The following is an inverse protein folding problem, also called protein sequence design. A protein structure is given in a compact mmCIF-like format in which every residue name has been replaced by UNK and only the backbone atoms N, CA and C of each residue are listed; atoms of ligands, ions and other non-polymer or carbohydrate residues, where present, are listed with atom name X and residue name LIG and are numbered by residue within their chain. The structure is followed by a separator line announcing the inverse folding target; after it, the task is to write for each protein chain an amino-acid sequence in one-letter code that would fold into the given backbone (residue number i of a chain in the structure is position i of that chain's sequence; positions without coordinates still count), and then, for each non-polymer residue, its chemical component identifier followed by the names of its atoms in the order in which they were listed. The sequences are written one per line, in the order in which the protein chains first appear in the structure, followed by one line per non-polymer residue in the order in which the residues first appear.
data_IF_416726071731
#
_entry.id   IF_416726071731
#
_cell.length_a   1.000
_cell.length_b   1.000
_cell.length_c   1.000
_cell.angle_alpha   90.00
_cell.angle_beta   90.00
_cell.angle_gamma   90.00
#
_symmetry.space_group_name_H-M   'P 1'
#
loop_
_entity.id
_entity.type
_entity.pdbx_description
1 polymer ?
#
# COMPACT_ATOMS: atom_id res chain seq x y z
N UNK A 1 -29.18 12.01 74.62
CA UNK A 1 -28.70 12.79 73.56
C UNK A 1 -27.84 12.06 72.70
N UNK A 2 -28.00 11.11 71.76
CA UNK A 2 -26.97 10.54 70.98
C UNK A 2 -27.31 11.19 69.31
N UNK A 3 -26.95 11.74 68.41
CA UNK A 3 -26.71 12.40 67.05
C UNK A 3 -26.38 11.09 66.04
N UNK A 4 -27.33 10.74 65.22
CA UNK A 4 -27.07 9.90 63.93
C UNK A 4 -26.55 10.89 63.06
N UNK A 5 -25.57 11.09 62.69
CA UNK A 5 -25.03 11.60 61.44
C UNK A 5 -25.08 10.77 60.22
N UNK A 6 -26.31 11.17 59.08
CA UNK A 6 -26.24 10.26 58.29
C UNK A 6 -25.48 10.77 57.37
N UNK A 7 -24.34 10.33 56.81
CA UNK A 7 -23.55 11.20 55.78
C UNK A 7 -24.27 10.42 54.16
N UNK A 8 -24.71 11.44 53.62
CA UNK A 8 -24.80 11.14 52.11
C UNK A 8 -24.33 11.09 51.46
N UNK A 9 -23.70 9.58 50.81
CA UNK A 9 -22.27 9.53 50.01
C UNK A 9 -23.37 9.80 48.47
N UNK A 10 -23.08 11.07 48.31
CA UNK A 10 -23.59 11.74 46.93
C UNK A 10 -22.70 10.73 45.33
N UNK A 11 -23.28 9.41 45.17
CA UNK A 11 -22.54 9.06 43.67
C UNK A 11 -22.48 10.39 42.81
N UNK A 12 -21.71 10.45 42.31
CA UNK A 12 -21.49 11.86 41.29
C UNK A 12 -21.91 10.29 40.23
N UNK A 13 -22.58 10.27 39.58
CA UNK A 13 -22.54 9.62 38.19
C UNK A 13 -21.69 10.62 37.46
N UNK A 14 -20.50 10.05 36.99
CA UNK A 14 -19.73 10.50 35.99
C UNK A 14 -20.31 9.90 34.65
N UNK A 15 -20.96 10.59 34.20
CA UNK A 15 -21.92 10.27 32.80
C UNK A 15 -20.16 10.16 31.63
N UNK A 16 -20.32 8.70 31.30
CA UNK A 16 -19.30 8.36 30.06
C UNK A 16 -19.94 9.33 28.93
N UNK A 17 -20.31 10.31 28.29
CA UNK A 17 -20.83 10.93 27.56
C UNK A 17 -19.82 9.83 26.49
N UNK A 18 -20.74 8.79 25.28
CA UNK A 18 -20.04 8.32 24.21
C UNK A 18 -19.47 9.50 23.49
N UNK A 19 -18.48 9.28 22.85
CA UNK A 19 -17.95 10.28 22.41
C UNK A 19 -18.84 10.99 20.88
N UNK A 20 -19.33 11.97 21.10
CA UNK A 20 -20.26 12.87 20.21
C UNK A 20 -19.83 12.89 18.73
N UNK A 21 -18.42 12.94 18.73
CA UNK A 21 -17.56 12.81 17.09
C UNK A 21 -16.68 11.23 17.25
N UNK A 22 -16.06 11.19 16.40
CA UNK A 22 -15.31 9.74 16.20
C UNK A 22 -13.72 10.42 16.33
N UNK A 23 -12.78 10.27 17.08
CA UNK A 23 -11.39 10.73 18.14
C UNK A 23 -10.14 9.93 16.93
N UNK A 24 -10.06 8.68 17.14
CA UNK A 24 -8.91 7.90 16.50
C UNK A 24 -9.41 6.65 16.33
N UNK A 25 -9.20 6.01 15.45
CA UNK A 25 -9.41 4.65 14.54
C UNK A 25 -8.99 4.06 13.51
N UNK A 26 -9.31 2.89 13.47
CA UNK A 26 -8.74 2.50 12.36
C UNK A 26 -9.99 1.73 11.50
N UNK A 27 -10.11 1.89 9.93
CA UNK A 27 -11.40 1.54 9.26
C UNK A 27 -10.72 0.58 8.35
N UNK A 28 -11.27 -0.68 8.01
CA UNK A 28 -10.67 -1.76 6.54
C UNK A 28 -11.82 -1.13 5.78
N UNK A 29 -11.36 -0.93 4.28
CA UNK A 29 -12.14 -0.77 3.25
C UNK A 29 -13.11 -2.09 3.07
N UNK A 30 -14.65 -2.37 2.54
CA UNK A 30 -14.95 -3.51 2.80
C UNK A 30 -14.68 -3.71 1.17
N UNK A 31 -14.29 -3.02 0.03
CA UNK A 31 -14.03 -3.55 -1.45
C UNK A 31 -12.75 -3.75 -2.01
N UNK A 32 -11.73 -3.25 -1.07
CA UNK A 32 -10.70 -2.76 -1.43
C UNK A 32 -9.63 -3.61 -0.21
N UNK A 33 -8.32 -3.50 -0.96
CA UNK A 33 -6.79 -4.10 0.40
C UNK A 33 -6.84 -3.17 0.59
N UNK A 34 -7.78 -1.92 1.12
CA UNK A 34 -7.09 -0.83 2.37
C UNK A 34 -7.77 -0.41 3.76
N UNK A 35 -6.73 0.13 4.52
CA UNK A 35 -7.26 0.44 5.51
C UNK A 35 -6.83 2.07 5.79
N UNK A 36 -7.53 2.42 6.71
CA UNK A 36 -8.19 3.96 6.80
C UNK A 36 -7.68 4.63 8.57
N UNK A 37 -6.47 5.03 8.76
CA UNK A 37 -6.41 5.53 10.29
C UNK A 37 -6.82 7.01 9.99
N UNK A 38 -7.23 7.13 11.23
CA UNK A 38 -7.86 8.44 11.34
C UNK A 38 -7.35 8.91 12.71
N UNK A 39 -7.55 10.38 12.80
CA UNK A 39 -7.31 11.03 14.45
C UNK A 39 -8.05 12.49 14.29
N UNK A 40 -8.69 12.48 14.87
CA UNK A 40 -9.83 13.92 14.64
C UNK A 40 -9.93 14.94 16.02
N UNK A 41 -10.02 16.28 15.80
CA UNK A 41 -10.06 16.88 16.69
C UNK A 41 -11.28 18.11 16.41
N UNK A 42 -11.91 18.04 17.45
CA UNK A 42 -13.71 18.94 17.53
C UNK A 42 -12.35 20.72 17.75
N UNK A 43 -13.09 21.47 16.42
CA UNK A 43 -12.18 22.55 16.90
C UNK A 43 -13.24 23.46 17.94
N UNK A 44 -12.35 24.17 18.54
CA UNK A 44 -13.16 24.54 19.72
C UNK A 44 -13.68 26.04 19.18
N UNK A 45 -15.25 25.99 19.47
CA UNK A 45 -15.99 27.41 19.47
C UNK A 45 -16.57 27.26 17.97
N UNK A 46 -16.23 26.49 16.87
CA UNK A 46 -16.70 26.13 15.92
C UNK A 46 -17.15 24.12 15.95
N UNK A 47 -18.44 23.92 15.61
CA UNK A 47 -19.12 22.95 15.57
C UNK A 47 -18.56 21.95 14.09
N UNK A 48 -17.00 22.41 13.85
CA UNK A 48 -16.36 21.48 13.08
C UNK A 48 -15.37 20.88 13.36
N UNK A 49 -15.50 19.44 12.62
CA UNK A 49 -14.34 18.36 13.11
C UNK A 49 -13.31 18.29 12.13
N UNK A 50 -12.10 18.69 12.43
CA UNK A 50 -10.46 17.99 11.21
C UNK A 50 -10.55 16.45 12.02
N UNK A 51 -9.90 16.04 10.91
CA UNK A 51 -9.53 14.78 10.48
C UNK A 51 -8.31 14.76 9.90
N UNK A 52 -7.23 14.38 10.36
CA UNK A 52 -5.94 13.69 9.53
C UNK A 52 -6.03 12.60 9.71
N UNK A 53 -5.97 11.63 8.28
CA UNK A 53 -6.28 10.32 7.56
C UNK A 53 -4.60 10.27 7.11
N UNK A 54 -4.83 8.45 7.01
CA UNK A 54 -3.95 8.07 6.55
C UNK A 54 -4.07 6.85 5.84
N UNK A 55 -4.42 6.83 4.27
CA UNK A 55 -5.10 5.12 3.93
C UNK A 55 -3.86 4.67 3.12
N UNK A 56 -3.76 3.23 3.84
CA UNK A 56 -2.81 2.53 3.27
C UNK A 56 -2.97 1.63 2.36
N UNK A 57 -2.88 1.24 0.87
CA UNK A 57 -3.29 0.01 0.18
C UNK A 57 -2.26 -1.25 0.12
N UNK A 58 -2.86 -1.72 -0.24
CA UNK A 58 -2.15 -3.20 -0.54
C UNK A 58 -2.28 -3.40 -2.26
N UNK A 59 -1.59 -3.69 -3.12
CA UNK A 59 -2.33 -3.56 -4.24
C UNK A 59 -0.91 -5.14 -4.85
N UNK A 60 -1.26 -6.10 -5.44
CA UNK A 60 -0.22 -6.90 -6.77
C UNK A 60 0.11 -6.12 -7.68
N UNK A 61 1.64 -6.32 -7.34
CA UNK A 61 2.71 -5.29 -8.64
C UNK A 61 2.39 -5.85 -10.21
N UNK A 62 2.01 -6.89 -10.51
CA UNK A 62 1.91 -7.00 -11.82
C UNK A 62 0.29 -8.04 -11.66
N UNK A 63 -0.42 -7.87 -12.49
CA UNK A 63 -1.40 -8.88 -13.07
C UNK A 63 -0.99 -10.02 -14.06
N UNK A 64 -1.70 -11.22 -14.42
CA UNK A 64 -0.89 -12.17 -15.27
C UNK A 64 -0.99 -12.06 -16.48
N UNK A 65 -2.22 -10.77 -16.67
CA UNK A 65 -2.75 -10.66 -18.15
C UNK A 65 -1.92 -9.40 -18.23
N UNK A 66 -0.55 -9.00 -18.17
CA UNK A 66 0.39 -8.50 -18.66
C UNK A 66 1.64 -8.78 -18.67
N UNK A 67 1.52 -10.23 -18.61
CA UNK A 67 2.74 -11.01 -19.24
C UNK A 67 3.26 -11.49 -21.30
N UNK A 68 1.89 -11.12 -21.86
CA UNK A 68 1.87 -11.49 -22.93
C UNK A 68 2.32 -9.54 -23.66
N UNK A 69 1.74 -8.34 -22.97
CA UNK A 69 2.93 -7.16 -23.60
C UNK A 69 4.06 -7.12 -23.15
N UNK A 70 4.86 -7.49 -21.67
CA UNK A 70 5.81 -7.55 -21.41
C UNK A 70 6.49 -8.32 -22.38
N UNK A 71 6.14 -9.35 -22.73
CA UNK A 71 6.96 -10.39 -23.61
C UNK A 71 7.53 -9.99 -25.18
N UNK A 72 6.08 -9.33 -25.35
CA UNK A 72 6.02 -8.43 -26.70
C UNK A 72 7.44 -7.37 -26.78
N UNK A 73 7.78 -6.91 -26.09
CA UNK A 73 8.46 -5.63 -25.32
C UNK A 73 9.89 -6.04 -25.61
N UNK A 74 9.64 -6.95 -24.61
CA UNK A 74 11.25 -8.05 -24.59
C UNK A 74 11.65 -8.57 -25.90
N UNK A 75 10.98 -8.81 -26.92
CA UNK A 75 11.30 -9.18 -28.00
C UNK A 75 11.69 -8.05 -28.79
N UNK A 76 11.11 -7.12 -28.66
CA UNK A 76 11.58 -5.80 -29.46
C UNK A 76 12.39 -5.57 -29.51
N UNK A 77 13.43 -5.70 -27.70
CA UNK A 77 14.23 -4.74 -27.13
C UNK A 77 15.55 -5.92 -27.13
N UNK A 78 15.08 -6.80 -27.46
CA UNK A 78 16.57 -8.50 -27.69
C UNK A 78 17.74 -8.11 -28.27
N UNK A 79 17.05 -6.98 -29.48
CA UNK A 79 18.58 -7.15 -30.80
C UNK A 79 19.32 -5.98 -29.84
N UNK A 80 19.06 -4.89 -28.89
CA UNK A 80 20.05 -3.76 -28.50
C UNK A 80 20.13 -4.68 -27.21
N UNK A 81 19.53 -5.00 -26.36
CA UNK A 81 20.08 -5.52 -25.26
C UNK A 81 21.29 -6.69 -25.18
N UNK A 82 21.36 -7.67 -26.27
CA UNK A 82 22.50 -8.36 -26.33
C UNK A 82 23.56 -8.52 -26.13
N UNK A 83 23.96 -6.83 -26.36
CA UNK A 83 25.12 -6.72 -26.77
C UNK A 83 25.96 -6.22 -25.16
N UNK A 84 24.80 -5.49 -24.01
CA UNK A 84 25.13 -6.04 -22.70
C UNK A 84 25.45 -7.39 -22.10
N UNK A 85 24.77 -8.04 -22.74
CA UNK A 85 25.75 -9.86 -22.06
C UNK A 85 26.20 -10.10 -22.92
N UNK A 86 27.33 -9.30 -23.50
CA UNK A 86 28.26 -9.44 -24.38
C UNK A 86 29.62 -9.59 -23.83
N UNK A 87 29.56 -8.12 -22.82
CA UNK A 87 30.62 -8.20 -21.73
C UNK A 87 31.29 -9.13 -20.56
N UNK A 88 32.22 -10.01 -21.30
CA UNK A 88 32.84 -10.98 -20.14
C UNK A 88 32.75 -10.60 -18.84
N UNK A 89 33.19 -9.32 -18.44
CA UNK A 89 32.96 -8.99 -17.31
C UNK A 89 32.32 -8.89 -16.39
N UNK A 90 30.95 -8.67 -17.10
CA UNK A 90 29.90 -8.45 -16.22
C UNK A 90 29.25 -9.97 -16.26
N UNK A 91 29.17 -10.89 -17.57
CA UNK A 91 29.27 -11.94 -17.27
C UNK A 91 29.46 -12.74 -16.35
N UNK A 92 30.77 -12.26 -15.90
CA UNK A 92 31.50 -13.14 -14.99
C UNK A 92 31.04 -12.46 -13.38
N UNK A 93 30.57 -11.52 -13.37
CA UNK A 93 30.16 -10.44 -12.15
C UNK A 93 28.92 -11.53 -12.08
N UNK A 94 27.63 -11.60 -12.79
CA UNK A 94 26.87 -12.36 -12.71
C UNK A 94 26.88 -13.61 -11.92
N UNK A 95 28.12 -14.45 -12.66
CA UNK A 95 28.12 -15.76 -12.48
C UNK A 95 28.74 -16.29 -10.90
N UNK A 96 29.99 -14.96 -10.51
CA UNK A 96 29.98 -14.61 -9.01
C UNK A 96 28.92 -14.69 -7.95
N UNK A 97 28.16 -13.79 -8.43
CA UNK A 97 27.44 -13.15 -8.02
C UNK A 97 25.96 -14.67 -7.54
N UNK A 98 25.44 -15.30 -8.54
CA UNK A 98 24.90 -16.30 -8.35
C UNK A 98 25.60 -17.17 -7.29
N UNK A 99 27.16 -17.63 -7.72
CA UNK A 99 27.95 -18.77 -6.98
C UNK A 99 27.97 -18.64 -5.08
N UNK A 100 28.24 -17.11 -5.10
CA UNK A 100 28.08 -16.63 -3.64
C UNK A 100 26.56 -17.02 -3.24
N UNK A 101 25.41 -16.30 -3.92
CA UNK A 101 24.34 -16.71 -3.46
C UNK A 101 23.51 -17.66 -2.98
N UNK A 102 24.06 -19.16 -4.01
CA UNK A 102 23.70 -20.46 -3.91
C UNK A 102 25.13 -20.79 -3.04
N UNK A 103 26.29 -20.40 -2.73
CA UNK A 103 27.19 -21.27 -1.27
C UNK A 103 27.82 -21.82 -2.15
N UNK A 104 27.98 -21.88 -3.47
CA UNK A 104 28.63 -22.80 -4.29
C UNK A 104 30.34 -21.98 -4.56
N UNK A 105 30.44 -20.35 -4.22
CA UNK A 105 31.43 -19.44 -3.83
C UNK A 105 31.51 -18.88 -3.04
N UNK A 106 32.49 -19.39 -1.77
CA UNK A 106 32.79 -18.50 -0.28
C UNK A 106 32.82 -16.86 -0.73
N UNK A 107 32.03 -16.27 -0.01
CA UNK A 107 31.97 -14.60 -0.33
C UNK A 107 33.23 -14.05 0.03
N UNK A 108 33.99 -14.42 1.32
CA UNK A 108 35.14 -13.88 1.47
C UNK A 108 36.24 -14.18 0.44
N UNK A 109 36.44 -15.28 -0.18
CA UNK A 109 37.13 -15.68 -1.41
C UNK A 109 36.97 -15.25 -2.55
N UNK A 110 35.43 -14.84 -2.75
CA UNK A 110 35.45 -13.89 -4.04
C UNK A 110 35.78 -12.05 -3.89
N UNK A 111 35.24 -11.69 -2.91
CA UNK A 111 35.68 -10.41 -2.01
C UNK A 111 37.43 -10.42 -2.15
N UNK A 112 38.13 -11.30 -1.66
CA UNK A 112 39.64 -11.69 -1.90
C UNK A 112 40.13 -11.62 -3.66
N UNK A 113 39.57 -11.88 -4.96
CA UNK A 113 39.79 -12.00 -5.81
C UNK A 113 39.28 -11.05 -6.57
N UNK A 114 38.25 -10.67 -6.18
CA UNK A 114 37.87 -9.11 -6.85
C UNK A 114 37.63 -8.21 -5.73
N UNK A 115 38.20 -7.35 -5.07
CA UNK A 115 37.75 -6.16 -3.81
C UNK A 115 36.92 -5.11 -4.60
N UNK A 116 37.11 -4.44 -6.00
CA UNK A 116 36.13 -4.11 -6.47
C UNK A 116 34.58 -4.37 -6.77
N UNK A 117 34.27 -5.50 -6.33
CA UNK A 117 32.98 -6.14 -6.71
C UNK A 117 32.37 -5.51 -5.50
N UNK A 118 32.64 -4.62 -4.74
CA UNK A 118 31.79 -3.85 -3.21
C UNK A 118 32.41 -2.52 -3.19
N UNK A 119 31.49 -1.57 -2.91
CA UNK A 119 32.55 -0.12 -2.59
C UNK A 119 32.55 -0.42 -0.90
N UNK A 120 31.46 -1.10 -0.72
CA UNK A 120 31.98 -1.82 1.23
C UNK A 120 31.64 -2.98 1.35
N UNK A 121 32.80 -4.21 1.59
CA UNK A 121 32.93 -5.49 1.75
C UNK A 121 32.66 -5.96 2.64
N UNK A 122 31.89 -5.07 3.91
CA UNK A 122 31.22 -5.48 5.03
C UNK A 122 30.08 -5.92 5.25
N UNK A 123 29.13 -4.66 4.35
CA UNK A 123 27.57 -4.56 3.88
C UNK A 123 27.76 -5.50 3.04
N UNK A 124 28.52 -5.54 2.11
CA UNK A 124 28.43 -6.68 0.51
C UNK A 124 28.15 -8.04 1.57
N UNK A 125 29.21 -8.40 2.14
CA UNK A 125 29.16 -9.49 3.23
C UNK A 125 28.04 -10.05 3.61
N UNK A 126 27.63 -9.17 4.42
CA UNK A 126 26.26 -9.13 5.15
C UNK A 126 25.03 -9.28 4.56
N UNK A 127 25.06 -8.55 3.22
CA UNK A 127 24.27 -8.51 2.12
C UNK A 127 23.43 -10.21 1.51
N UNK A 128 25.01 -10.57 1.47
CA UNK A 128 25.34 -12.09 0.58
C UNK A 128 24.77 -13.57 1.47
N UNK A 129 25.09 -12.95 2.48
CA UNK A 129 24.69 -13.78 3.88
C UNK A 129 23.59 -13.81 4.02
N UNK A 130 22.88 -13.01 3.81
CA UNK A 130 21.27 -12.59 4.47
C UNK A 130 20.43 -13.08 2.68
N UNK A 131 21.01 -13.01 1.33
CA UNK A 131 20.49 -13.70 0.32
C UNK A 131 20.54 -14.49 0.10
N UNK A 132 21.56 -15.80 1.14
CA UNK A 132 22.04 -16.92 0.74
C UNK A 132 20.91 -17.45 1.98
N UNK A 133 20.34 -17.07 2.68
CA UNK A 133 19.58 -17.43 4.38
C UNK A 133 18.12 -17.32 3.37
N UNK A 134 17.59 -16.30 3.19
CA UNK A 134 16.26 -16.18 2.04
C UNK A 134 16.46 -16.91 0.97
N UNK A 135 17.42 -17.42 0.36
CA UNK A 135 17.38 -18.02 -0.94
C UNK A 135 16.99 -19.63 -0.42
N UNK A 136 17.71 -20.29 0.70
CA UNK A 136 17.47 -21.60 1.55
C UNK A 136 15.62 -22.01 1.81
N UNK A 137 15.27 -19.98 2.29
CA UNK A 137 13.70 -20.32 2.17
C UNK A 137 12.68 -20.02 1.71
N UNK A 138 13.51 -19.12 0.28
CA UNK A 138 12.59 -19.16 -0.90
C UNK A 138 13.42 -18.66 -1.95
N UNK A 139 13.28 -20.40 -2.34
CA UNK A 139 14.36 -20.64 -4.04
C UNK A 139 15.03 -19.33 -5.07
N UNK A 140 12.79 -19.15 -5.03
CA UNK A 140 12.58 -18.37 -6.11
C UNK A 140 13.65 -17.15 -6.26
N UNK A 141 13.79 -16.44 -4.99
CA UNK A 141 14.77 -15.27 -4.75
C UNK A 141 15.74 -15.07 -5.90
N UNK A 142 16.45 -16.28 -6.55
CA UNK A 142 17.53 -16.35 -7.14
C UNK A 142 17.32 -16.64 -8.71
N UNK A 143 16.22 -16.84 -8.85
CA UNK A 143 15.39 -17.31 -10.27
C UNK A 143 15.90 -16.10 -10.87
N UNK A 144 15.82 -14.63 -11.32
CA UNK A 144 16.24 -13.67 -11.76
C UNK A 144 17.80 -13.76 -12.09
N UNK A 145 18.36 -13.71 -11.02
CA UNK A 145 20.29 -13.97 -11.59
C UNK A 145 20.15 -15.69 -12.12
N UNK A 146 19.93 -16.63 -11.84
CA UNK A 146 19.48 -18.23 -12.97
C UNK A 146 19.22 -17.31 -13.89
N UNK A 147 18.04 -16.57 -14.59
CA UNK A 147 17.63 -16.41 -15.99
C UNK A 147 18.91 -15.33 -16.46
N UNK A 148 19.68 -14.32 -15.91
CA UNK A 148 20.85 -13.70 -15.94
C UNK A 148 21.78 -14.37 -16.79
N UNK A 149 22.19 -15.65 -15.81
CA UNK A 149 23.34 -16.58 -15.44
C UNK A 149 22.91 -17.23 -17.28
N UNK A 150 22.18 -17.77 -17.30
CA UNK A 150 21.60 -18.64 -18.78
C UNK A 150 21.69 -17.35 -19.90
N UNK A 151 21.55 -16.24 -19.90
CA UNK A 151 21.26 -14.99 -20.90
C UNK A 151 23.24 -14.78 -21.24
N UNK A 152 23.57 -14.78 -20.17
CA UNK A 152 25.37 -14.76 -20.29
C UNK A 152 26.20 -16.05 -20.66
N UNK A 153 25.64 -17.23 -20.37
CA UNK A 153 25.93 -18.18 -21.17
C UNK A 153 25.69 -18.40 -22.46
N UNK A 154 24.25 -18.47 -22.87
CA UNK A 154 23.90 -18.48 -24.17
C UNK A 154 22.65 -17.11 -24.38
N UNK A 155 23.01 -16.34 -25.00
CA UNK A 155 22.72 -14.91 -25.43
C UNK A 155 21.32 -15.15 -26.76
N UNK A 156 20.38 -15.95 -26.41
CA UNK A 156 19.50 -15.66 -26.86
C UNK A 156 18.10 -14.91 -26.90
N UNK A 157 17.55 -15.28 -27.68
CA UNK A 157 16.28 -14.38 -27.45
C UNK A 157 15.39 -14.87 -26.22
N UNK A 158 15.71 -16.81 -26.43
CA UNK A 158 14.71 -17.01 -25.34
C UNK A 158 15.18 -17.29 -24.01
N UNK A 159 16.53 -16.74 -24.03
CA UNK A 159 17.35 -16.48 -22.87
C UNK A 159 16.80 -15.14 -22.22
N UNK A 160 16.60 -14.24 -22.84
CA UNK A 160 16.47 -12.74 -22.85
C UNK A 160 14.99 -12.46 -22.71
N UNK A 161 14.13 -13.36 -23.04
CA UNK A 161 12.52 -13.58 -22.58
C UNK A 161 13.10 -14.65 -20.99
N UNK A 162 13.42 -15.61 -20.80
CA UNK A 162 13.44 -16.36 -19.34
C UNK A 162 13.43 -14.67 -18.12
N UNK A 163 14.21 -14.11 -18.54
CA UNK A 163 14.61 -13.09 -17.46
C UNK A 163 13.46 -12.12 -17.19
N UNK A 164 12.99 -11.87 -18.53
CA UNK A 164 11.35 -10.78 -18.39
C UNK A 164 10.16 -12.10 -17.62
N UNK A 165 10.38 -12.98 -17.96
CA UNK A 165 9.58 -14.27 -17.09
C UNK A 165 9.35 -14.45 -15.92
N UNK A 166 10.80 -14.71 -15.65
CA UNK A 166 11.51 -14.62 -14.21
C UNK A 166 11.33 -13.09 -13.10
N UNK A 167 11.54 -12.02 -13.87
CA UNK A 167 10.56 -10.45 -13.33
C UNK A 167 9.64 -10.52 -13.08
N UNK A 168 8.70 -10.93 -14.38
CA UNK A 168 7.29 -11.32 -13.99
C UNK A 168 6.55 -11.77 -12.91
N UNK A 169 7.08 -12.95 -12.53
CA UNK A 169 6.61 -14.25 -11.59
C UNK A 169 6.76 -13.74 -10.77
N UNK A 170 8.39 -12.47 -10.39
CA UNK A 170 8.73 -12.10 -8.89
C UNK A 170 7.17 -11.10 -8.68
N UNK A 171 7.31 -10.41 -9.56
CA UNK A 171 5.92 -9.04 -9.72
C UNK A 171 4.47 -9.47 -9.12
N UNK A 172 4.02 -10.92 -9.83
CA UNK A 172 3.05 -11.48 -8.83
C UNK A 172 3.02 -12.24 -8.06
N UNK A 173 4.05 -12.50 -7.51
CA UNK A 173 4.15 -12.71 -5.79
C UNK A 173 4.89 -11.13 -4.59
N UNK A 174 4.70 -10.44 -5.27
CA UNK A 174 4.69 -9.10 -5.10
C UNK A 174 3.53 -8.31 -4.43
N UNK A 175 3.76 -7.53 -3.28
CA UNK A 175 2.68 -6.69 -2.95
C UNK A 175 3.46 -5.35 -3.20
N UNK A 176 2.80 -4.43 -3.64
CA UNK A 176 3.18 -3.28 -2.90
C UNK A 176 2.30 -2.52 -2.14
N UNK A 177 2.86 -1.96 -0.89
CA UNK A 177 2.20 -1.04 -0.02
C UNK A 177 2.72 0.49 -0.17
N UNK A 178 1.29 1.22 -0.19
CA UNK A 178 1.48 2.66 -0.20
C UNK A 178 0.79 3.40 0.81
N UNK A 179 1.39 4.62 0.80
CA UNK A 179 0.44 5.00 1.98
C UNK A 179 0.38 6.45 1.73
N UNK A 180 -0.79 7.07 1.92
CA UNK A 180 -1.83 8.69 1.28
C UNK A 180 -2.01 8.86 2.60
N UNK A 181 -1.25 9.90 2.47
CA UNK A 181 -1.77 10.72 4.03
C UNK A 181 -2.65 12.48 3.94
N UNK A 182 -4.11 12.48 4.31
CA UNK A 182 -4.49 13.45 3.67
C UNK A 182 -5.27 13.86 4.52
N UNK A 183 -5.85 15.33 4.80
CA UNK A 183 -6.71 15.89 5.47
C UNK A 183 -8.23 16.50 5.28
N UNK A 184 -9.09 16.27 5.86
CA UNK A 184 -10.92 16.46 5.51
C UNK A 184 -11.16 17.22 6.97
N UNK A 185 -12.46 18.53 6.59
CA UNK A 185 -13.11 19.31 7.85
C UNK A 185 -14.53 18.38 7.58
N UNK A 186 -15.37 18.59 8.40
CA UNK A 186 -16.63 17.93 8.71
C UNK A 186 -17.87 18.79 9.44
N UNK A 187 -18.23 18.73 9.46
CA UNK A 187 -19.81 19.71 10.18
C UNK A 187 -20.93 18.79 10.83
N UNK A 188 -21.46 18.70 11.27
CA UNK A 188 -22.17 17.44 12.03
C UNK A 188 -23.72 18.32 11.03
N UNK A 189 -24.62 17.23 11.13
CA UNK A 189 -26.10 17.23 10.06
C UNK A 189 -26.50 16.21 10.60
N UNK A 190 -27.59 17.19 11.45
CA UNK A 190 -28.56 16.15 13.11
C UNK A 190 -29.35 15.33 11.53
N UNK A 191 -29.83 15.71 10.71
CA UNK A 191 -31.29 15.13 10.02
C UNK A 191 -30.84 14.26 9.25
N UNK A 192 -29.24 13.62 8.83
CA UNK A 192 -28.66 12.47 8.43
C UNK A 192 -29.32 10.75 8.67
N UNK A 193 -29.87 10.61 8.27
CA UNK A 193 -30.26 9.33 8.12
C UNK A 193 -30.95 8.95 9.73
N UNK A 194 -31.57 9.56 10.52
CA UNK A 194 -32.23 9.33 11.34
C UNK A 194 -31.44 9.01 12.72
N UNK A 195 -30.40 9.44 12.68
CA UNK A 195 -28.63 9.04 13.38
C UNK A 195 -28.24 10.76 13.65
N UNK A 196 -27.97 11.04 12.52
CA UNK A 196 -26.96 12.49 12.03
C UNK A 196 -26.02 11.79 11.77
N UNK A 197 -24.92 12.95 11.45
CA UNK A 197 -24.05 12.27 10.55
C UNK A 197 -22.64 13.63 10.48
N UNK A 198 -21.20 13.31 10.37
CA UNK A 198 -20.26 13.88 10.26
C UNK A 198 -20.03 14.29 8.79
N UNK A 199 -20.81 15.29 8.39
CA UNK A 199 -20.29 15.35 6.99
C UNK A 199 -18.87 16.27 6.07
N UNK A 200 -18.68 15.58 5.30
CA UNK A 200 -17.11 16.95 4.48
C UNK A 200 -17.67 17.92 4.55
N UNK A 201 -17.08 19.23 4.89
CA UNK A 201 -17.12 20.42 4.43
C UNK A 201 -16.69 20.96 3.24
N UNK A 202 -17.22 20.62 2.08
CA UNK A 202 -16.35 21.00 0.83
C UNK A 202 -17.08 21.81 0.15
N UNK A 203 -16.12 22.23 -1.47
CA UNK A 203 -16.95 23.27 -2.15
C UNK A 203 -16.12 22.46 -3.38
N UNK A 204 -16.78 22.76 -4.66
CA UNK A 204 -16.25 22.31 -5.93
C UNK A 204 -14.78 22.61 -6.83
N UNK A 205 -14.13 21.86 -6.83
CA UNK A 205 -12.29 21.82 -7.15
C UNK A 205 -12.42 21.37 -8.45
N UNK A 206 -11.72 22.44 -9.01
CA UNK A 206 -11.20 22.23 -10.39
C UNK A 206 -12.22 21.95 -11.52
N UNK A 207 -11.95 21.55 -12.95
CA UNK A 207 -12.65 21.60 -13.83
C UNK A 207 -13.75 20.93 -14.11
N UNK A 208 -13.88 19.65 -13.16
CA UNK A 208 -14.48 18.85 -13.04
C UNK A 208 -16.00 19.43 -11.83
N UNK A 209 -15.39 20.42 -11.17
CA UNK A 209 -16.01 20.22 -9.71
C UNK A 209 -16.43 19.13 -8.97
N UNK A 210 -15.00 18.59 -8.72
CA UNK A 210 -15.23 17.99 -7.44
C UNK A 210 -15.90 17.80 -6.65
N UNK A 211 -16.77 17.18 -5.82
CA UNK A 211 -17.18 17.60 -4.49
C UNK A 211 -17.02 16.69 -3.56
N UNK A 212 -16.39 16.63 -2.12
CA UNK A 212 -16.15 15.57 -1.10
C UNK A 212 -17.41 15.65 -0.94
N UNK A 213 -18.50 14.01 -0.50
CA UNK A 213 -19.39 14.03 -0.01
C UNK A 213 -19.06 12.63 0.97
N UNK A 214 -17.83 12.30 1.30
CA UNK A 214 -17.58 11.93 2.89
C UNK A 214 -17.75 11.63 3.94
N UNK A 215 -18.03 10.82 4.97
CA UNK A 215 -19.14 10.92 6.26
C UNK A 215 -18.60 10.20 7.12
N UNK A 216 -18.61 9.98 8.41
CA UNK A 216 -18.58 9.48 9.70
C UNK A 216 -19.93 9.03 9.87
N UNK A 217 -20.65 8.02 9.98
CA UNK A 217 -21.83 6.96 10.31
C UNK A 217 -21.54 6.72 11.92
N UNK A 218 -22.36 6.83 12.93
CA UNK A 218 -22.20 5.81 13.78
C UNK A 218 -22.82 4.77 13.10
N UNK A 219 -21.81 3.56 13.96
CA UNK A 219 -22.33 1.97 13.44
C UNK A 219 -23.67 2.20 14.56
N UNK A 220 -24.82 1.61 14.07
CA UNK A 220 -25.77 1.70 14.98
C UNK A 220 -26.12 -0.17 15.11
N UNK A 221 -25.39 -1.04 14.59
CA UNK A 221 -25.43 -2.13 15.41
C UNK A 221 -24.54 -2.05 16.82
N UNK A 222 -23.54 -1.21 17.49
CA UNK A 222 -22.79 -0.89 18.30
C UNK A 222 -23.46 -0.41 19.34
N UNK A 223 -24.11 -0.93 20.29
CA UNK A 223 -24.43 -0.66 21.69
C UNK A 223 -23.58 0.31 22.67
N UNK A 224 -22.57 0.21 22.35
CA UNK A 224 -21.48 1.01 23.20
C UNK A 224 -21.58 3.08 22.39
N UNK A 225 -22.01 2.92 21.08
CA UNK A 225 -21.63 3.97 20.53
C UNK A 225 -20.64 4.83 20.19
N UNK A 226 -19.53 3.96 20.58
CA UNK A 226 -17.92 4.07 19.84
C UNK A 226 -17.75 4.00 18.37
N UNK A 227 -18.06 3.37 18.14
CA UNK A 227 -18.21 3.01 16.64
C UNK A 227 -18.40 3.68 15.58
N UNK A 228 -17.43 3.95 14.36
CA UNK A 228 -17.86 4.67 13.26
C UNK A 228 -17.18 4.08 12.37
N UNK A 229 -18.35 4.42 11.26
CA UNK A 229 -17.72 3.84 10.00
C UNK A 229 -17.30 5.16 8.75
N UNK A 230 -16.40 5.26 7.88
CA UNK A 230 -16.40 6.28 7.24
C UNK A 230 -17.25 5.60 5.80
N UNK A 231 -17.69 6.78 5.20
CA UNK A 231 -17.92 6.37 3.48
C UNK A 231 -17.42 7.71 2.96
N UNK A 232 -16.63 6.68 2.22
CA UNK A 232 -15.41 8.14 1.30
C UNK A 232 -16.54 8.24 0.05
N UNK A 233 -16.92 9.17 -0.80
CA UNK A 233 -17.65 9.52 -2.03
C UNK A 233 -17.01 10.69 -2.20
N UNK A 234 -17.00 11.00 -3.82
CA UNK A 234 -17.15 12.14 -4.07
C UNK A 234 -18.27 12.27 -5.10
N UNK A 235 -18.57 13.48 -6.07
CA UNK A 235 -19.09 13.62 -6.99
C UNK A 235 -18.06 14.48 -8.15
N UNK A 236 -18.49 14.74 -9.50
CA UNK A 236 -18.20 15.82 -9.81
C UNK A 236 -19.48 16.33 -10.81
N UNK A 237 -19.62 18.07 -10.58
CA UNK A 237 -20.76 18.64 -10.48
C UNK A 237 -20.53 19.09 -12.70
N UNK A 238 -18.96 18.76 -13.04
CA UNK A 238 -19.30 19.16 -14.65
C UNK A 238 -18.65 17.78 -15.47
N UNK A 239 -19.34 16.94 -15.70
CA UNK A 239 -19.23 15.84 -16.20
C UNK A 239 -18.66 16.05 -18.11
N UNK A 240 -18.82 17.24 -18.29
CA UNK A 240 -18.53 17.50 -19.80
C UNK A 240 -16.69 18.13 -19.69
N UNK A 241 -16.53 18.63 -18.33
CA UNK A 241 -15.14 18.94 -18.31
C UNK A 241 -13.96 17.81 -18.76
N UNK A 242 -12.86 18.34 -18.71
CA UNK A 242 -11.48 17.30 -18.72
C UNK A 242 -10.88 17.93 -17.42
N UNK A 243 -9.95 16.71 -16.89
CA UNK A 243 -8.97 16.51 -15.84
C UNK A 243 -7.69 17.22 -16.72
N UNK A 244 -7.08 16.55 -17.78
CA UNK A 244 -6.09 16.97 -18.46
C UNK A 244 -6.20 16.47 -19.74
N UNK A 245 -5.64 16.67 -20.97
CA UNK A 245 -5.88 15.98 -22.54
C UNK A 245 -6.04 14.66 -22.69
N UNK A 246 -7.13 14.06 -22.82
CA UNK A 246 -7.57 12.98 -22.92
C UNK A 246 -8.34 12.33 -21.97
N UNK A 247 -8.48 13.04 -20.88
CA UNK A 247 -8.81 12.81 -19.28
C UNK A 247 -10.48 13.22 -19.46
N UNK A 248 -11.90 12.71 -19.42
CA UNK A 248 -12.69 13.38 -19.03
C UNK A 248 -13.12 13.03 -17.64
N UNK A 249 -13.77 14.17 -17.35
CA UNK A 249 -14.58 14.02 -16.03
C UNK A 249 -15.53 12.81 -15.98
N UNK A 250 -15.69 12.41 -16.63
CA UNK A 250 -17.02 11.42 -16.71
C UNK A 250 -15.96 9.95 -15.68
N UNK A 251 -14.66 10.21 -16.42
CA UNK A 251 -14.26 8.98 -15.60
C UNK A 251 -13.52 8.98 -13.95
N UNK A 252 -14.00 10.16 -13.88
CA UNK A 252 -13.72 10.30 -12.24
C UNK A 252 -14.83 9.63 -11.40
N UNK A 253 -13.74 9.12 -10.39
CA UNK A 253 -14.47 7.53 -9.69
C UNK A 253 -15.41 8.31 -8.47
N UNK A 254 -17.02 8.02 -9.03
CA UNK A 254 -17.82 8.50 -7.95
C UNK A 254 -18.72 7.46 -6.83
N UNK A 255 -17.99 6.30 -7.41
CA UNK A 255 -18.47 4.93 -6.02
C UNK A 255 -18.09 5.64 -4.63
N UNK A 256 -19.20 5.02 -3.73
CA UNK A 256 -19.26 4.51 -2.51
C UNK A 256 -18.17 3.71 -1.88
N UNK A 257 -16.88 4.01 -1.33
CA UNK A 257 -16.27 3.27 -0.50
C UNK A 257 -16.84 3.31 1.04
N UNK A 258 -17.34 2.11 1.89
CA UNK A 258 -17.40 1.65 2.97
C UNK A 258 -16.02 0.92 3.53
N UNK A 259 -15.73 1.97 4.76
CA UNK A 259 -14.22 1.94 5.99
C UNK A 259 -15.20 1.37 6.71
N UNK A 260 -15.11 0.17 7.28
CA UNK A 260 -16.08 -0.34 8.77
C UNK A 260 -14.85 -0.50 9.83
N UNK A 261 -14.85 -0.14 10.90
CA UNK A 261 -14.41 -0.58 11.98
C UNK A 261 -14.44 -2.81 11.97
N UNK A 262 -15.26 -3.21 11.82
CA UNK A 262 -15.48 -4.56 11.42
C UNK A 262 -14.28 -5.10 9.97
N UNK A 263 -13.61 -5.68 10.43
CA UNK A 263 -13.36 -6.20 9.18
C UNK A 263 -13.42 -7.30 8.67
N UNK A 264 -14.90 -7.65 7.93
CA UNK A 264 -15.88 -8.68 7.26
C UNK A 264 -15.10 -9.78 5.87
N UNK A 265 -13.82 -9.10 5.39
CA UNK A 265 -13.35 -9.58 4.20
C UNK A 265 -12.08 -10.03 5.09
N UNK A 266 -11.70 -11.65 4.52
CA UNK A 266 -10.24 -12.32 4.66
C UNK A 266 -9.51 -12.01 3.65
N UNK A 267 -8.91 -10.72 3.56
CA UNK A 267 -7.88 -11.05 2.06
C UNK A 267 -6.41 -11.55 2.33
N UNK A 268 -7.00 -13.14 1.48
CA UNK A 268 -5.18 -13.93 0.98
C UNK A 268 -5.03 -13.24 -0.29
N UNK A 269 -3.66 -12.15 0.26
CA UNK A 269 -3.02 -11.36 -1.36
C UNK A 269 -2.10 -12.77 -1.61
N UNK A 270 -1.58 -13.38 -1.52
CA UNK A 270 -1.08 -14.48 -1.57
C UNK A 270 1.13 -13.70 -2.14
N UNK A 271 1.04 -12.90 -0.91
CA UNK A 271 2.42 -12.16 -1.07
C UNK A 271 3.63 -12.80 -0.30
N UNK A 272 4.84 -13.71 -1.71
CA UNK A 272 5.77 -13.84 -0.74
C UNK A 272 6.80 -12.39 -0.77
N UNK A 273 6.73 -10.97 -1.63
CA UNK A 273 7.52 -10.02 -1.11
C UNK A 273 6.88 -8.99 -0.76
N UNK A 274 7.61 -8.20 -0.36
CA UNK A 274 6.72 -6.78 -0.19
C UNK A 274 7.46 -5.52 -0.72
N UNK A 275 6.95 -4.90 -1.36
CA UNK A 275 7.84 -3.53 -1.31
C UNK A 275 6.59 -1.91 -1.24
N UNK A 276 7.16 -1.03 -0.76
CA UNK A 276 7.19 -0.03 -0.44
C UNK A 276 6.99 0.94 -1.80
N UNK A 277 6.28 1.82 -2.16
CA UNK A 277 5.80 2.61 -2.98
C UNK A 277 5.00 3.80 -2.72
N UNK A 278 5.88 4.88 -3.46
CA UNK A 278 4.96 6.26 -3.85
C UNK A 278 3.71 5.42 -4.13
N UNK A 279 2.54 6.48 -3.50
CA UNK A 279 1.21 6.21 -4.54
C UNK A 279 1.00 6.22 -5.60
#
# INVERSE_FOLDING_TARGET
MRSLLACLFGLAASTVLAAEYPTTGMLYNQQEDSSLTYTCTLQQGQQRLRCEFIQTAVRKKSKPANLEEKLAEARKNYPGAVKEFSDPRECNMVGAWLGMATGQISIDAALARNPGIATDAAKFKEGMIRLQEDAKANPSVLDTFRALAGMCDHPTEENFLKITKADHDKNLRTCQVSSNPFAQEFVWVSDFGNGGAWVVSSHPEGPCGVVQLSRFEKDQSDTSGLFWRYIARKAATNPSGKVLPGLSCSAVDQREYVYDWKKTRSDYLQCEYVEFSPI
#
